data_IF_389092065226
#
_entry.id   IF_389092065226
#
_cell.length_a   1.000
_cell.length_b   1.000
_cell.length_c   1.000
_cell.angle_alpha   90.00
_cell.angle_beta   90.00
_cell.angle_gamma   90.00
#
_symmetry.space_group_name_H-M   'P 1'
#
loop_
_entity.id
_entity.type
_entity.pdbx_description
1 polymer ?
#
# COMPACT_ATOMS: atom_id res chain seq x y z
N UNK A 1 -3.53 -9.70 -15.38
CA UNK A 1 -4.27 -9.16 -14.04
C UNK A 1 -4.43 -7.31 -14.26
N UNK A 2 -5.45 -7.20 -13.52
CA UNK A 2 -5.81 -5.82 -13.65
C UNK A 2 -4.25 -5.05 -13.16
N UNK A 3 -3.44 -5.43 -12.04
CA UNK A 3 -2.18 -5.16 -11.95
C UNK A 3 -1.24 -4.85 -13.14
N UNK A 4 -0.94 -5.47 -13.83
CA UNK A 4 0.15 -5.31 -14.89
C UNK A 4 -0.64 -3.92 -16.13
N UNK A 5 -1.63 -3.54 -15.74
CA UNK A 5 -2.39 -2.16 -16.62
C UNK A 5 -1.91 -1.11 -15.68
N UNK A 6 -1.29 -1.09 -14.30
CA UNK A 6 -1.23 -0.12 -13.81
C UNK A 6 0.21 0.62 -13.85
N UNK A 7 0.39 1.75 -13.69
CA UNK A 7 1.12 2.64 -13.51
C UNK A 7 3.00 2.44 -13.12
N UNK A 8 2.47 1.66 -11.89
CA UNK A 8 3.33 0.91 -11.26
C UNK A 8 4.04 -0.17 -11.74
N UNK A 9 3.34 -1.15 -12.75
CA UNK A 9 3.67 -2.28 -13.19
C UNK A 9 4.70 -1.75 -14.77
N UNK A 10 3.75 -0.08 -15.59
CA UNK A 10 4.81 -0.11 -16.63
C UNK A 10 6.10 0.95 -16.00
N UNK A 11 5.91 1.37 -15.11
CA UNK A 11 6.92 2.68 -14.62
C UNK A 11 8.32 1.97 -13.40
N UNK A 12 8.22 0.94 -12.87
CA UNK A 12 8.59 0.33 -11.77
C UNK A 12 10.66 0.70 -11.85
N UNK A 13 11.03 0.44 -12.93
CA UNK A 13 12.05 1.03 -13.28
C UNK A 13 12.57 3.02 -12.63
N UNK A 14 11.87 3.65 -12.94
CA UNK A 14 11.73 5.26 -12.44
C UNK A 14 11.28 5.37 -11.44
N UNK A 15 10.66 4.45 -10.60
CA UNK A 15 9.63 4.79 -9.43
C UNK A 15 10.57 4.50 -8.06
N UNK A 16 11.83 3.21 -8.47
CA UNK A 16 12.49 2.43 -7.76
C UNK A 16 13.61 2.80 -7.97
N UNK A 17 15.01 3.23 -7.05
CA UNK A 17 15.83 2.85 -7.06
C UNK A 17 16.79 1.45 -7.43
N UNK A 18 18.24 1.86 -7.93
CA UNK A 18 18.70 0.06 -8.11
C UNK A 18 18.98 -0.45 -6.43
N UNK A 19 18.25 -1.46 -6.81
CA UNK A 19 18.23 -2.53 -4.98
C UNK A 19 17.03 -2.35 -4.52
N UNK A 20 16.16 -1.47 -4.78
CA UNK A 20 14.69 -1.29 -4.64
C UNK A 20 14.00 -2.20 -4.60
N UNK A 21 12.61 -2.41 -3.94
CA UNK A 21 11.71 -3.65 -4.72
C UNK A 21 10.28 -3.27 -3.57
N UNK A 22 9.70 -3.62 -3.85
CA UNK A 22 7.69 -3.59 -2.79
C UNK A 22 7.63 -4.52 -2.50
N UNK A 23 7.08 -4.34 -1.13
CA UNK A 23 6.67 -5.50 -0.63
C UNK A 23 4.88 -5.58 -1.30
N UNK A 24 4.63 -6.73 -1.50
CA UNK A 24 3.06 -6.82 -2.13
C UNK A 24 1.94 -8.44 -1.52
N UNK A 25 1.40 -8.22 -1.78
CA UNK A 25 0.41 -9.25 -1.40
C UNK A 25 0.64 -10.38 -1.61
N UNK A 26 0.21 -11.64 -1.61
CA UNK A 26 0.31 -13.23 -2.05
C UNK A 26 -0.61 -13.00 -3.29
N UNK A 27 -1.71 -12.11 -3.58
CA UNK A 27 -2.34 -12.19 -4.99
C UNK A 27 -1.03 -11.72 -5.89
N UNK A 28 -0.56 -10.90 -5.98
CA UNK A 28 0.24 -10.45 -7.03
C UNK A 28 1.74 -11.45 -6.85
N UNK A 29 2.03 -11.43 -8.41
CA UNK A 29 3.53 -12.35 -8.64
C UNK A 29 4.42 -11.85 -8.06
N UNK A 30 5.53 -12.85 -7.82
CA UNK A 30 6.91 -12.45 -7.54
C UNK A 30 8.15 -11.98 -8.84
N UNK A 31 8.56 -11.01 -8.40
CA UNK A 31 9.55 -10.31 -9.06
C UNK A 31 10.52 -9.96 -8.41
N UNK A 32 11.43 -9.40 -9.37
CA UNK A 32 12.99 -8.95 -8.84
C UNK A 32 12.58 -7.26 -7.93
N UNK A 33 11.81 -6.89 -8.15
CA UNK A 33 11.56 -5.53 -7.82
C UNK A 33 10.06 -5.71 -6.59
N UNK A 34 9.11 -6.53 -6.79
CA UNK A 34 8.07 -7.08 -5.94
C UNK A 34 7.92 -8.32 -5.15
N UNK A 35 8.63 -8.44 -4.10
CA UNK A 35 8.48 -9.30 -2.71
C UNK A 35 7.30 -10.13 -2.63
N UNK A 36 6.77 -11.13 -2.97
CA UNK A 36 5.56 -11.52 -2.33
C UNK A 36 5.93 -12.71 -0.82
N UNK A 37 5.00 -12.90 -0.13
CA UNK A 37 4.90 -13.91 0.69
C UNK A 37 5.32 -15.44 0.28
N UNK A 38 5.85 -15.95 1.19
CA UNK A 38 6.19 -17.77 -0.01
C UNK A 38 4.55 -18.73 0.61
N UNK A 39 4.66 -19.09 -1.08
CA UNK A 39 3.20 -19.97 -1.05
C UNK A 39 3.76 -21.32 -0.90
N UNK A 40 2.80 -22.00 0.33
CA UNK A 40 3.23 -23.67 0.34
C UNK A 40 3.05 -24.32 -0.61
N UNK A 41 3.69 -25.54 -1.44
CA UNK A 41 3.49 -25.98 -2.09
C UNK A 41 2.39 -26.95 -1.59
N UNK A 42 1.67 -27.50 -2.74
CA UNK A 42 0.61 -28.51 -2.36
C UNK A 42 1.08 -30.12 -1.94
N UNK A 43 0.97 -30.10 -0.61
CA UNK A 43 0.55 -31.20 0.44
C UNK A 43 2.21 -30.70 1.00
N UNK A 44 2.30 -29.64 0.90
CA UNK A 44 3.82 -29.10 1.70
C UNK A 44 4.20 -28.59 2.53
N UNK A 45 4.43 -28.24 4.01
CA UNK A 45 4.70 -27.33 4.38
C UNK A 45 5.73 -25.98 4.62
N UNK A 46 5.48 -24.92 4.77
CA UNK A 46 6.81 -23.92 4.53
C UNK A 46 7.89 -24.35 5.73
N UNK A 47 8.93 -23.86 5.04
CA UNK A 47 10.08 -24.24 6.16
C UNK A 47 10.07 -22.97 6.92
N UNK A 48 10.84 -23.15 8.11
CA UNK A 48 10.92 -22.39 9.44
C UNK A 48 11.70 -20.90 8.94
N UNK A 49 12.31 -20.85 8.02
CA UNK A 49 12.44 -19.41 7.77
C UNK A 49 11.97 -18.90 6.95
N UNK A 50 10.74 -19.65 5.99
CA UNK A 50 9.90 -19.17 5.09
C UNK A 50 8.73 -18.27 5.67
N UNK A 51 8.45 -18.85 7.07
CA UNK A 51 7.45 -18.97 7.56
C UNK A 51 7.45 -17.70 8.74
N UNK A 52 9.04 -17.66 8.72
CA UNK A 52 9.73 -16.38 9.93
C UNK A 52 9.71 -15.19 8.73
N UNK A 53 9.93 -15.60 7.76
CA UNK A 53 10.09 -14.27 6.54
C UNK A 53 8.25 -13.81 6.41
N UNK A 54 7.46 -14.88 6.11
CA UNK A 54 5.73 -14.14 5.88
C UNK A 54 5.82 -13.47 7.25
N UNK A 55 5.67 -14.02 8.94
CA UNK A 55 5.35 -13.20 9.62
C UNK A 55 5.83 -11.78 9.75
N UNK A 56 7.10 -11.48 9.40
CA UNK A 56 7.57 -10.19 9.01
C UNK A 56 7.19 -9.47 8.31
N UNK A 57 6.95 -9.91 7.21
CA UNK A 57 5.87 -9.31 6.34
C UNK A 57 4.64 -8.80 6.55
N UNK A 58 4.14 -10.02 7.53
CA UNK A 58 2.83 -9.69 8.06
C UNK A 58 2.66 -8.56 8.86
N UNK A 59 3.71 -8.14 9.64
CA UNK A 59 3.80 -6.83 10.77
C UNK A 59 3.77 -6.08 9.81
N UNK A 60 4.58 -5.56 8.65
CA UNK A 60 4.81 -4.42 7.92
C UNK A 60 2.86 -4.30 7.17
N UNK A 61 2.78 -5.24 7.07
CA UNK A 61 1.26 -5.42 6.28
C UNK A 61 0.50 -4.49 7.13
N UNK A 62 0.12 -5.02 8.45
CA UNK A 62 -0.46 -4.53 9.47
C UNK A 62 -0.03 -2.90 10.01
N UNK A 63 0.88 -2.90 9.92
CA UNK A 63 1.47 -1.54 10.14
C UNK A 63 0.59 -0.79 9.03
N UNK A 64 0.97 -0.75 7.69
CA UNK A 64 0.20 -0.53 6.70
C UNK A 64 -1.40 -0.18 7.11
N UNK A 65 -2.11 -1.27 6.53
CA UNK A 65 -3.64 -1.34 6.78
C UNK A 65 -3.65 -0.09 8.37
N UNK A 66 -2.87 -0.41 9.53
CA UNK A 66 -3.10 0.68 10.46
C UNK A 66 -3.21 1.93 10.40
N UNK A 67 -2.21 2.34 9.53
CA UNK A 67 -1.76 3.91 8.96
C UNK A 67 -3.22 4.25 7.87
N UNK A 68 -3.79 2.96 6.92
CA UNK A 68 -4.64 3.51 6.36
C UNK A 68 -6.11 3.68 6.95
N UNK A 69 -6.14 3.03 8.03
CA UNK A 69 -7.07 2.92 8.88
C UNK A 69 -7.24 4.08 9.74
N UNK A 70 -5.88 4.47 10.10
CA UNK A 70 -6.47 6.10 10.42
C UNK A 70 -6.11 7.35 9.70
N UNK A 71 -6.14 7.24 8.19
CA UNK A 71 -6.21 8.00 7.40
C UNK A 71 -7.43 8.07 7.29
N UNK A 72 -8.72 6.62 7.43
CA UNK A 72 -10.06 6.86 6.96
C UNK A 72 -10.86 7.31 7.97
N UNK A 73 -10.20 7.27 9.36
CA UNK A 73 -11.08 7.84 10.94
C UNK A 73 -10.69 9.30 10.91
N UNK A 74 -9.57 9.79 10.26
CA UNK A 74 -9.44 11.40 10.23
C UNK A 74 -9.75 11.55 9.28
N UNK A 75 -9.96 11.47 7.75
CA UNK A 75 -10.68 11.94 7.00
C UNK A 75 -12.09 10.97 6.67
N UNK A 76 -13.17 11.05 7.21
CA UNK A 76 -14.40 10.56 7.46
C UNK A 76 -14.72 10.30 5.89
N UNK A 77 -14.20 11.27 5.07
CA UNK A 77 -14.78 10.75 3.59
C UNK A 77 -14.37 10.18 2.75
N UNK A 78 -13.11 9.74 3.09
CA UNK A 78 -12.68 8.01 2.84
C UNK A 78 -13.19 7.01 2.89
N UNK A 79 -14.33 7.13 4.07
CA UNK A 79 -14.79 5.76 4.64
C UNK A 79 -16.01 5.47 3.30
N UNK A 80 -15.82 4.59 2.94
CA UNK A 80 -17.10 3.84 1.83
C UNK A 80 -16.86 5.23 0.63
N UNK A 81 -16.39 5.59 0.48
CA UNK A 81 -15.72 6.63 -0.77
C UNK A 81 -16.56 6.53 -1.69
N UNK A 82 -17.84 7.12 -1.52
CA UNK A 82 -19.05 7.07 -2.24
C UNK A 82 -18.78 7.47 -4.12
N UNK A 83 -18.19 7.08 -4.43
CA UNK A 83 -17.63 7.85 -5.91
C UNK A 83 -18.11 6.16 -6.15
N UNK A 84 -18.82 6.25 -7.62
CA UNK A 84 -19.22 5.18 -8.35
C UNK A 84 -17.70 5.13 -9.45
N UNK A 85 -17.11 4.27 -9.77
CA UNK A 85 -16.27 4.60 -10.56
C UNK A 85 -16.29 3.86 -12.28
N UNK A 86 -17.59 4.45 -12.65
CA UNK A 86 -17.53 4.38 -14.20
C UNK A 86 -17.09 4.82 -15.24
N UNK A 87 -15.77 5.66 -15.11
CA UNK A 87 -14.98 6.53 -16.03
C UNK A 87 -13.73 6.68 -15.81
N UNK A 88 -12.77 7.01 -16.82
CA UNK A 88 -11.46 7.66 -16.09
C UNK A 88 -11.77 9.16 -15.31
N UNK A 89 -12.34 9.64 -15.91
CA UNK A 89 -13.05 11.07 -15.22
C UNK A 89 -13.06 10.92 -13.87
N UNK A 90 -13.46 10.09 -13.55
CA UNK A 90 -14.71 9.56 -11.98
C UNK A 90 -13.19 8.87 -11.16
N UNK A 91 -12.74 7.91 -11.76
CA UNK A 91 -11.31 7.40 -11.53
C UNK A 91 -10.33 8.49 -10.93
N UNK A 92 -10.06 9.58 -11.95
CA UNK A 92 -9.07 10.41 -11.63
C UNK A 92 -9.50 11.50 -10.40
N UNK A 93 -11.33 11.71 -10.28
CA UNK A 93 -11.61 12.80 -8.90
C UNK A 93 -11.17 11.71 -8.04
N UNK A 94 -11.14 10.21 -7.38
CA UNK A 94 -11.31 9.45 -6.61
C UNK A 94 -9.92 9.67 -6.13
N UNK A 95 -9.02 9.55 -6.83
CA UNK A 95 -7.62 9.65 -6.47
C UNK A 95 -7.13 11.16 -6.24
N UNK A 96 -7.42 12.25 -6.89
CA UNK A 96 -7.09 13.43 -6.47
C UNK A 96 -7.72 13.73 -5.35
N UNK A 97 -9.18 13.42 -5.12
CA UNK A 97 -9.59 13.24 -3.66
C UNK A 97 -9.01 12.29 -2.24
N UNK A 98 -8.24 11.27 -2.40
CA UNK A 98 -7.47 10.60 -2.07
C UNK A 98 -6.04 11.23 -1.84
N UNK A 99 -5.61 11.51 -2.37
CA UNK A 99 -4.35 12.34 -2.48
C UNK A 99 -4.43 13.96 -1.73
N UNK A 100 -5.13 14.58 -2.12
CA UNK A 100 -5.87 15.55 -0.90
C UNK A 100 -6.02 15.29 0.29
N UNK A 101 -6.37 14.56 0.94
CA UNK A 101 -6.81 13.61 2.11
C UNK A 101 -5.55 13.42 2.61
N UNK A 102 -3.83 12.78 1.83
CA UNK A 102 -3.26 12.48 2.31
C UNK A 102 -1.99 13.87 2.80
N UNK A 103 -1.92 14.16 1.72
CA UNK A 103 -1.51 15.71 1.57
C UNK A 103 -1.57 16.45 2.96
N UNK A 104 -2.76 16.95 3.55
CA UNK A 104 -3.43 17.69 4.08
C UNK A 104 -3.23 16.66 5.56
N UNK A 105 -2.93 15.25 5.71
CA UNK A 105 -2.89 14.14 6.71
C UNK A 105 -1.43 15.08 7.44
N UNK A 106 -0.45 14.65 6.02
CA UNK A 106 0.96 15.05 6.64
C UNK A 106 1.18 16.08 7.01
N UNK A 107 0.39 17.51 6.57
CA UNK A 107 0.60 18.63 6.90
C UNK A 107 0.26 18.82 8.80
N UNK A 108 -1.30 18.19 9.16
CA UNK A 108 -1.64 17.86 10.06
C UNK A 108 -0.24 17.49 11.07
N UNK A 109 -0.10 15.93 10.73
CA UNK A 109 1.02 15.43 11.29
C UNK A 109 2.42 16.24 11.50
N UNK A 110 2.99 16.79 10.49
CA UNK A 110 4.00 17.84 10.78
C UNK A 110 3.34 19.17 11.82
N UNK A 111 2.08 19.90 11.63
CA UNK A 111 2.44 20.82 12.88
C UNK A 111 1.82 20.32 14.08
N UNK A 112 1.15 19.26 14.22
CA UNK A 112 1.02 18.37 15.77
C UNK A 112 2.41 18.15 15.99
N UNK A 113 3.47 17.34 15.26
CA UNK A 113 4.95 17.38 15.48
C UNK A 113 5.76 18.72 15.91
N UNK A 114 5.21 19.64 15.34
CA UNK A 114 5.97 21.21 15.74
C UNK A 114 5.69 22.06 16.83
N UNK A 115 4.06 21.58 17.48
CA UNK A 115 3.69 22.28 18.52
C UNK A 115 3.65 21.31 19.45
N UNK A 116 3.81 20.02 19.42
CA UNK A 116 3.71 19.03 20.35
C UNK A 116 5.02 18.83 21.81
N UNK A 117 5.59 20.37 21.77
CA UNK A 117 6.52 20.31 23.23
C UNK A 117 5.57 21.02 23.85
N UNK A 118 4.65 21.08 24.32
CA UNK A 118 4.16 21.35 25.54
C UNK A 118 2.95 20.79 26.13
#
# INVERSE_FOLDING_TARGET
TAFKETFTWAHHDQLLHPYEWIWADSAYPLLPWLITPFKAPRGERLTARQRTFNYRLSKIRVAAEHAIGLLKIRWQSLKELRIYITSEVKLAYAVMWIRTCLIMHNMVIKSELAHGHD
#
